data_IF_688495839359
#
_entry.id   IF_688495839359
#
_cell.length_a   1.000
_cell.length_b   1.000
_cell.length_c   1.000
_cell.angle_alpha   90.00
_cell.angle_beta   90.00
_cell.angle_gamma   90.00
#
_symmetry.space_group_name_H-M   'P 1'
#
loop_
_entity.id
_entity.type
_entity.pdbx_description
1 polymer ?
#
# COMPACT_ATOMS: atom_id res chain seq x y z
N UNK A 1 -73.88 -11.04 9.10
CA UNK A 1 -74.56 -11.91 7.90
C UNK A 1 -73.65 -10.79 6.63
N UNK A 2 -72.83 -9.90 6.70
CA UNK A 2 -72.48 -8.74 5.59
C UNK A 2 -70.85 -9.39 4.91
N UNK A 3 -70.18 -10.46 5.48
CA UNK A 3 -69.01 -11.48 5.65
C UNK A 3 -68.50 -12.22 4.75
N UNK A 4 -69.60 -12.79 4.33
CA UNK A 4 -69.24 -13.94 3.62
C UNK A 4 -69.84 -14.18 2.05
N UNK A 5 -69.87 -12.84 1.62
CA UNK A 5 -70.51 -12.64 0.36
C UNK A 5 -69.45 -11.89 0.10
N UNK A 6 -68.08 -11.18 0.86
CA UNK A 6 -66.94 -11.09 -0.12
C UNK A 6 -65.90 -11.66 0.06
N UNK A 7 -65.97 -12.84 0.16
CA UNK A 7 -65.20 -13.84 -0.08
C UNK A 7 -65.21 -14.35 -1.46
N UNK A 8 -66.18 -15.05 -1.74
CA UNK A 8 -66.74 -15.45 -3.03
C UNK A 8 -66.54 -14.53 -4.04
N UNK A 9 -66.38 -13.04 -4.05
CA UNK A 9 -66.26 -12.22 -5.37
C UNK A 9 -64.33 -12.20 -5.34
N UNK A 10 -63.76 -12.56 -4.31
CA UNK A 10 -62.30 -12.58 -4.73
C UNK A 10 -61.57 -13.94 -5.49
N UNK A 11 -62.66 -15.30 -5.14
CA UNK A 11 -62.22 -16.16 -5.86
C UNK A 11 -62.43 -16.36 -7.32
N UNK A 12 -63.43 -15.35 -7.28
CA UNK A 12 -63.71 -15.94 -9.34
C UNK A 12 -62.69 -14.82 -9.83
N UNK A 13 -61.88 -13.60 -9.24
CA UNK A 13 -60.92 -12.85 -9.97
C UNK A 13 -59.44 -13.74 -10.24
N UNK A 14 -59.22 -14.66 -9.11
CA UNK A 14 -57.77 -15.44 -9.62
C UNK A 14 -58.45 -16.27 -11.08
N UNK A 15 -59.02 -16.90 -10.45
CA UNK A 15 -59.69 -17.83 -11.83
C UNK A 15 -59.78 -17.52 -13.45
N UNK A 16 -60.35 -16.24 -13.21
CA UNK A 16 -60.37 -15.22 -14.42
C UNK A 16 -59.51 -14.62 -14.47
N UNK A 17 -58.46 -14.46 -13.89
CA UNK A 17 -56.30 -14.05 -14.36
C UNK A 17 -55.48 -15.01 -15.00
N UNK A 18 -56.23 -16.37 -14.14
CA UNK A 18 -55.33 -17.49 -14.78
C UNK A 18 -56.06 -17.69 -16.33
N UNK A 19 -57.28 -17.61 -16.47
CA UNK A 19 -57.85 -17.75 -17.66
C UNK A 19 -57.06 -17.08 -18.83
N UNK A 20 -56.85 -15.69 -18.20
CA UNK A 20 -56.45 -15.11 -19.20
C UNK A 20 -54.96 -14.66 -19.44
N UNK A 21 -54.04 -15.36 -18.97
CA UNK A 21 -52.83 -15.86 -18.51
C UNK A 21 -52.30 -16.58 -19.50
N UNK A 22 -53.17 -17.95 -19.61
CA UNK A 22 -53.32 -18.57 -20.64
C UNK A 22 -53.09 -18.61 -22.00
N UNK A 23 -54.49 -17.61 -22.48
CA UNK A 23 -54.70 -16.77 -23.51
C UNK A 23 -53.89 -16.08 -24.12
N UNK A 24 -52.95 -15.54 -23.42
CA UNK A 24 -51.82 -14.66 -23.55
C UNK A 24 -50.30 -14.91 -23.66
N UNK A 25 -50.60 -15.93 -22.88
CA UNK A 25 -49.52 -17.06 -23.05
C UNK A 25 -49.70 -17.52 -24.30
N UNK A 26 -50.43 -18.08 -25.14
CA UNK A 26 -50.69 -18.80 -26.54
C UNK A 26 -50.52 -18.00 -27.57
N UNK A 27 -51.11 -16.68 -27.32
CA UNK A 27 -50.93 -15.71 -28.58
C UNK A 27 -49.32 -14.95 -28.25
N UNK A 28 -48.72 -14.64 -27.22
CA UNK A 28 -47.57 -14.22 -27.27
C UNK A 28 -46.49 -14.53 -26.79
N UNK A 29 -46.54 -15.87 -26.59
CA UNK A 29 -45.85 -17.07 -25.56
C UNK A 29 -44.09 -17.42 -26.53
N UNK A 30 -44.21 -17.21 -27.65
CA UNK A 30 -42.89 -17.18 -28.72
C UNK A 30 -42.24 -15.49 -28.47
N UNK A 31 -42.57 -14.75 -28.51
CA UNK A 31 -42.48 -13.47 -27.82
C UNK A 31 -41.76 -13.06 -26.87
N UNK A 32 -42.34 -13.84 -25.83
CA UNK A 32 -42.38 -14.04 -24.29
C UNK A 32 -40.95 -14.57 -24.15
N UNK A 33 -40.89 -15.88 -24.88
CA UNK A 33 -39.95 -16.55 -24.70
C UNK A 33 -38.59 -16.21 -25.32
N UNK A 34 -39.10 -15.50 -26.32
CA UNK A 34 -37.38 -15.13 -27.11
C UNK A 34 -37.06 -13.66 -26.06
N UNK A 35 -37.40 -12.91 -25.71
CA UNK A 35 -37.62 -11.64 -25.18
C UNK A 35 -37.28 -12.09 -23.56
N UNK A 36 -37.31 -12.95 -22.93
CA UNK A 36 -37.20 -13.62 -21.28
C UNK A 36 -36.11 -14.67 -21.51
N UNK A 37 -36.19 -15.15 -22.56
CA UNK A 37 -34.62 -16.32 -23.10
C UNK A 37 -33.32 -15.07 -23.46
N UNK A 38 -33.69 -14.24 -24.34
CA UNK A 38 -32.61 -12.98 -24.39
C UNK A 38 -31.97 -12.42 -23.04
N UNK A 39 -33.25 -11.65 -22.11
CA UNK A 39 -32.76 -11.03 -20.92
C UNK A 39 -31.91 -12.39 -20.17
N UNK A 40 -32.19 -13.57 -19.94
CA UNK A 40 -31.62 -14.91 -19.32
C UNK A 40 -30.05 -14.70 -19.66
N UNK A 41 -30.22 -14.91 -21.23
CA UNK A 41 -28.52 -15.25 -21.28
C UNK A 41 -27.80 -13.71 -21.29
N UNK A 42 -28.54 -12.60 -21.17
CA UNK A 42 -27.85 -11.14 -21.04
C UNK A 42 -27.68 -11.97 -19.34
N UNK A 43 -28.66 -11.68 -18.61
CA UNK A 43 -27.82 -11.73 -17.28
C UNK A 43 -26.88 -12.97 -17.04
N UNK A 44 -26.59 -14.41 -17.59
CA UNK A 44 -25.74 -14.93 -17.11
C UNK A 44 -24.41 -14.76 -17.51
N UNK A 45 -24.33 -13.72 -18.97
CA UNK A 45 -23.37 -13.35 -19.41
C UNK A 45 -22.84 -11.99 -18.25
N UNK A 46 -23.72 -11.42 -17.91
CA UNK A 46 -23.29 -10.41 -17.02
C UNK A 46 -22.62 -10.88 -15.92
N UNK A 47 -23.47 -11.99 -15.19
CA UNK A 47 -23.14 -12.59 -13.86
C UNK A 47 -21.66 -13.32 -14.14
N UNK A 48 -21.65 -14.27 -14.90
CA UNK A 48 -20.18 -14.75 -15.71
C UNK A 48 -18.90 -13.82 -15.72
N UNK A 49 -19.17 -12.35 -16.23
CA UNK A 49 -18.50 -11.75 -16.34
C UNK A 49 -17.97 -10.86 -15.02
N UNK A 50 -18.74 -10.64 -14.12
CA UNK A 50 -18.74 -10.34 -12.50
C UNK A 50 -17.85 -11.32 -11.76
N UNK A 51 -18.43 -12.79 -12.28
CA UNK A 51 -17.51 -13.64 -10.91
C UNK A 51 -16.18 -13.70 -11.77
N UNK A 52 -15.79 -13.98 -12.88
CA UNK A 52 -14.67 -14.10 -13.29
C UNK A 52 -13.46 -13.04 -12.41
N UNK A 53 -14.04 -11.86 -12.52
CA UNK A 53 -13.26 -10.48 -12.39
C UNK A 53 -13.53 -10.52 -10.90
N UNK A 54 -14.24 -11.10 -9.93
CA UNK A 54 -13.93 -11.18 -8.38
C UNK A 54 -12.58 -12.30 -8.05
N UNK A 55 -12.40 -13.41 -8.83
CA UNK A 55 -11.73 -14.23 -9.13
C UNK A 55 -9.61 -13.85 -9.13
N UNK A 56 -10.40 -13.06 -10.10
CA UNK A 56 -8.59 -12.69 -10.47
C UNK A 56 -8.19 -11.17 -9.62
N UNK A 57 -9.26 -10.69 -9.05
CA UNK A 57 -8.61 -9.18 -8.35
C UNK A 57 -8.10 -10.10 -6.80
N UNK A 58 -8.77 -11.27 -6.19
CA UNK A 58 -8.60 -11.82 -5.07
C UNK A 58 -7.46 -13.04 -5.01
N UNK A 59 -6.97 -13.53 -6.54
CA UNK A 59 -5.64 -13.89 -6.87
C UNK A 59 -4.65 -12.85 -6.49
N UNK A 60 -4.92 -11.57 -7.18
CA UNK A 60 -3.48 -10.69 -7.18
C UNK A 60 -3.05 -9.97 -5.85
N UNK A 61 -4.23 -10.17 -5.01
CA UNK A 61 -4.47 -9.48 -3.78
C UNK A 61 -3.50 -10.33 -3.00
N UNK A 62 -4.11 -12.00 -2.71
CA UNK A 62 -3.16 -12.85 -2.16
C UNK A 62 -1.54 -12.99 -2.46
N UNK A 63 -1.39 -12.78 -3.98
CA UNK A 63 -0.02 -12.50 -4.15
C UNK A 63 0.69 -11.18 -3.49
N UNK A 64 0.07 -10.20 -3.93
CA UNK A 64 0.72 -9.11 -3.15
C UNK A 64 0.76 -9.10 -1.63
N UNK A 65 -0.18 -9.59 -0.84
CA UNK A 65 0.08 -9.94 0.18
C UNK A 65 1.54 -11.39 0.85
N UNK A 66 1.30 -12.24 0.04
CA UNK A 66 2.45 -12.86 0.20
C UNK A 66 3.50 -12.61 -0.09
N UNK A 67 4.06 -11.86 -1.16
CA UNK A 67 5.35 -11.08 -1.17
C UNK A 67 5.69 -10.18 -0.02
N UNK A 68 5.03 -9.57 0.63
CA UNK A 68 5.04 -8.58 1.69
C UNK A 68 5.30 -9.49 2.80
N UNK A 69 4.84 -10.92 3.34
CA UNK A 69 5.38 -11.96 4.13
C UNK A 69 6.30 -12.58 4.17
N UNK A 70 6.36 -13.18 2.95
CA UNK A 70 7.45 -13.96 2.52
C UNK A 70 8.92 -13.37 2.11
N UNK A 71 8.91 -12.37 1.56
CA UNK A 71 10.47 -11.94 1.55
C UNK A 71 11.38 -12.04 2.11
N UNK A 72 12.12 -12.15 2.12
CA UNK A 72 13.20 -12.47 3.17
C UNK A 72 14.49 -11.08 2.92
N UNK A 73 15.41 -10.71 3.78
CA UNK A 73 15.86 -9.68 3.57
C UNK A 73 16.70 -9.56 1.98
N UNK A 74 16.99 -10.42 1.43
CA UNK A 74 18.06 -10.51 0.20
C UNK A 74 17.74 -10.72 -1.17
N UNK A 75 15.38 -11.00 -0.63
CA UNK A 75 14.86 -11.44 -1.71
C UNK A 75 14.33 -9.77 -2.35
N UNK A 76 14.97 -8.81 -2.00
CA UNK A 76 14.13 -7.39 -2.45
C UNK A 76 13.62 -7.30 -3.71
N UNK A 77 14.79 -7.57 -4.60
CA UNK A 77 14.68 -7.29 -6.19
C UNK A 77 14.37 -7.93 -6.72
N UNK A 78 13.68 -9.04 -6.57
CA UNK A 78 12.82 -10.43 -6.50
C UNK A 78 11.20 -9.50 -6.58
N UNK A 79 11.05 -9.17 -5.95
CA UNK A 79 9.97 -8.62 -4.84
C UNK A 79 9.38 -7.24 -5.54
N UNK A 80 10.08 -6.79 -6.05
CA UNK A 80 10.39 -5.24 -6.26
C UNK A 80 9.76 -5.72 -8.10
N UNK A 81 10.52 -6.34 -9.07
CA UNK A 81 9.95 -6.88 -10.29
C UNK A 81 8.63 -7.23 -10.46
N UNK A 82 8.46 -7.94 -9.00
CA UNK A 82 6.69 -8.84 -9.18
C UNK A 82 6.05 -7.81 -8.40
N UNK A 83 5.86 -6.90 -7.30
CA UNK A 83 4.99 -5.76 -7.29
C UNK A 83 5.22 -5.06 -8.24
N UNK A 84 6.00 -4.72 -9.24
CA UNK A 84 5.72 -3.49 -10.60
C UNK A 84 4.91 -4.51 -11.42
N UNK A 85 5.28 -5.63 -11.27
CA UNK A 85 4.01 -6.65 -12.60
C UNK A 85 2.79 -6.97 -12.48
N UNK A 86 2.38 -6.53 -10.72
CA UNK A 86 1.15 -6.66 -10.41
C UNK A 86 1.00 -5.22 -10.37
N UNK A 87 1.19 -4.58 -10.21
CA UNK A 87 0.85 -2.94 -10.52
C UNK A 87 0.43 -2.70 -11.76
N UNK A 88 1.33 -3.41 -12.92
CA UNK A 88 0.88 -2.97 -14.24
C UNK A 88 -0.41 -3.96 -14.65
N UNK A 89 -0.40 -5.07 -14.37
CA UNK A 89 -1.46 -5.93 -14.92
C UNK A 89 -2.51 -6.10 -14.19
N UNK A 90 -3.06 -5.78 -12.75
CA UNK A 90 -3.62 -5.91 -12.30
C UNK A 90 -5.19 -5.11 -12.69
N UNK A 91 -6.31 -5.67 -12.66
CA UNK A 91 -7.24 -5.08 -13.11
C UNK A 91 -8.33 -4.06 -11.78
N UNK A 92 -7.51 -4.55 -10.75
CA UNK A 92 -8.26 -3.01 -9.47
C UNK A 92 -6.95 -2.09 -9.60
N UNK A 93 -7.82 -1.27 -9.46
CA UNK A 93 -6.85 0.16 -9.54
C UNK A 93 -6.20 0.38 -8.08
N UNK A 94 -7.41 0.28 -6.97
CA UNK A 94 -6.67 0.15 -5.95
C UNK A 94 -5.30 -0.68 -5.53
N UNK A 95 -5.07 -1.72 -5.68
CA UNK A 95 -4.23 -2.43 -5.70
C UNK A 95 -2.80 -2.24 -7.00
N UNK A 96 -3.18 -2.00 -8.05
CA UNK A 96 -2.17 -1.07 -8.66
C UNK A 96 -1.29 -0.03 -8.02
N UNK A 97 -2.43 1.02 -7.56
CA UNK A 97 -1.22 2.11 -6.77
C UNK A 97 -0.76 1.52 -5.98
N UNK A 98 -1.55 0.64 -4.80
CA UNK A 98 -0.71 0.15 -3.80
C UNK A 98 0.49 -0.47 -4.39
N UNK A 99 0.26 -1.39 -5.56
CA UNK A 99 1.49 -2.54 -5.70
C UNK A 99 2.78 -1.34 -6.65
N UNK A 100 2.80 -0.53 -7.01
CA UNK A 100 3.65 -0.04 -7.65
C UNK A 100 3.92 1.13 -6.49
N UNK A 101 3.34 1.58 -5.81
CA UNK A 101 3.99 2.47 -4.65
C UNK A 101 4.62 2.13 -3.77
N UNK A 102 4.54 1.07 -3.35
CA UNK A 102 5.21 -0.44 -3.14
C UNK A 102 6.49 -0.55 -3.58
N UNK A 103 6.41 -0.56 -4.83
CA UNK A 103 7.99 -1.21 -5.68
C UNK A 103 8.48 0.06 -5.62
N UNK A 104 8.05 1.45 -5.87
CA UNK A 104 8.95 2.52 -6.06
C UNK A 104 9.69 2.82 -4.75
N UNK A 105 8.96 2.60 -3.29
CA UNK A 105 9.35 2.83 -2.11
C UNK A 105 10.63 1.62 -1.85
N UNK A 106 10.24 0.40 -2.68
CA UNK A 106 11.33 -0.85 -2.02
C UNK A 106 12.79 -0.42 -3.20
N UNK A 107 12.29 0.08 -4.55
CA UNK A 107 13.88 0.77 -5.31
C UNK A 107 14.39 2.24 -4.88
N UNK A 108 13.40 2.84 -3.84
CA UNK A 108 14.02 3.54 -3.10
C UNK A 108 15.20 3.30 -1.82
N UNK A 109 14.53 2.27 -1.30
CA UNK A 109 15.52 1.54 -0.15
C UNK A 109 16.28 0.67 -0.99
N UNK A 110 16.22 0.10 -1.66
CA UNK A 110 17.60 -0.69 -2.77
C UNK A 110 18.58 0.00 -2.73
N UNK A 111 18.29 1.67 -3.54
CA UNK A 111 19.16 2.54 -3.64
C UNK A 111 19.63 3.05 -2.50
N UNK A 112 19.21 2.88 -1.45
CA UNK A 112 20.14 3.31 -0.21
C UNK A 112 21.51 2.80 0.44
N UNK A 113 20.38 0.94 0.41
CA UNK A 113 21.08 -0.08 1.33
C UNK A 113 22.33 -0.83 0.26
N UNK A 114 22.58 -0.38 -1.10
CA UNK A 114 23.67 -0.71 -2.15
C UNK A 114 24.72 0.00 -1.50
N UNK A 115 26.03 -0.26 -1.71
CA UNK A 115 27.05 0.29 -1.39
C UNK A 115 27.29 0.57 -2.40
N UNK A 116 27.25 -0.17 -4.09
CA UNK A 116 28.09 0.57 -5.25
C UNK A 116 26.94 1.52 -5.67
N UNK A 117 27.62 2.58 -6.28
CA UNK A 117 27.10 3.93 -6.54
C UNK A 117 26.14 4.12 -7.88
N UNK A 118 26.95 2.93 -8.82
CA UNK A 118 26.00 2.86 -10.02
C UNK A 118 24.81 1.73 -9.72
N UNK A 119 24.82 1.12 -8.90
CA UNK A 119 23.72 -0.01 -8.69
C UNK A 119 22.52 1.15 -7.83
N UNK A 120 23.13 1.91 -6.95
CA UNK A 120 22.19 2.48 -6.20
C UNK A 120 21.27 3.33 -7.25
N UNK A 121 22.70 4.27 -8.23
CA UNK A 121 22.03 5.07 -8.82
C UNK A 121 20.85 4.21 -9.89
N UNK A 122 21.01 2.80 -10.27
CA UNK A 122 20.15 2.24 -11.45
C UNK A 122 18.49 2.05 -10.76
N UNK A 123 18.71 1.61 -8.88
CA UNK A 123 17.72 1.78 -8.29
C UNK A 123 16.71 2.95 -8.42
N UNK A 124 17.46 3.89 -7.83
CA UNK A 124 16.87 5.16 -8.32
C UNK A 124 16.37 6.00 -9.35
N UNK A 125 16.89 5.12 -10.51
CA UNK A 125 16.18 5.41 -11.96
C UNK A 125 15.01 4.21 -11.72
N UNK A 126 14.90 3.29 -11.42
CA UNK A 126 13.60 2.80 -11.34
C UNK A 126 12.74 2.74 -10.50
N UNK A 127 13.46 3.72 -9.77
CA UNK A 127 12.13 4.33 -8.59
C UNK A 127 11.13 5.79 -9.43
N UNK A 128 12.24 6.16 -10.17
CA UNK A 128 11.99 7.35 -10.54
C UNK A 128 10.90 6.49 -12.06
N UNK A 129 11.03 6.00 -12.86
CA UNK A 129 9.90 5.07 -13.86
C UNK A 129 8.90 5.20 -13.09
N UNK A 130 9.04 3.83 -12.11
CA UNK A 130 7.69 3.45 -11.18
C UNK A 130 6.67 4.98 -10.67
N UNK A 131 7.46 6.14 -10.00
CA UNK A 131 6.40 7.15 -9.98
C UNK A 131 6.08 7.76 -10.76
N UNK A 132 7.04 7.70 -11.96
CA UNK A 132 6.32 8.35 -13.06
C UNK A 132 5.28 7.78 -13.76
N UNK A 133 5.31 6.35 -13.98
CA UNK A 133 4.12 6.05 -14.36
C UNK A 133 2.93 6.50 -13.18
N UNK A 134 3.63 5.82 -12.28
CA UNK A 134 2.30 6.09 -10.95
C UNK A 134 1.46 7.66 -11.03
N UNK A 135 2.08 8.49 -11.84
CA UNK A 135 1.68 10.02 -11.71
C UNK A 135 1.13 10.23 -12.87
N UNK A 136 1.50 9.53 -14.46
CA UNK A 136 0.74 9.50 -15.12
C UNK A 136 -0.37 8.61 -15.63
N UNK A 137 -0.32 7.35 -14.96
CA UNK A 137 -1.94 6.66 -15.21
C UNK A 137 -2.67 6.78 -14.21
N UNK A 138 -2.20 7.22 -13.14
CA UNK A 138 -3.23 7.47 -11.95
C UNK A 138 -3.56 8.50 -11.05
N UNK A 139 -2.85 9.59 -11.85
CA UNK A 139 -2.48 11.13 -11.11
C UNK A 139 -3.93 11.88 -11.09
N UNK A 140 -4.94 11.65 -11.67
CA UNK A 140 -6.41 11.57 -11.15
C UNK A 140 -6.87 11.49 -9.78
N UNK A 141 -6.13 10.46 -9.15
CA UNK A 141 -6.72 9.94 -7.49
C UNK A 141 -5.32 10.73 -6.96
N UNK A 142 -6.13 10.94 -5.74
CA UNK A 142 -5.30 12.87 -5.22
C UNK A 142 -4.04 11.27 -4.09
N UNK A 143 -4.13 10.00 -3.51
CA UNK A 143 -3.50 9.36 -3.23
C UNK A 143 -2.79 9.16 -4.08
N UNK A 144 -2.73 8.91 -5.19
CA UNK A 144 -1.73 8.03 -6.45
C UNK A 144 -1.20 9.27 -6.81
N UNK A 145 -1.23 10.64 -6.62
CA UNK A 145 -0.94 11.94 -7.20
C UNK A 145 0.33 12.02 -6.12
N UNK A 146 -0.29 12.01 -5.17
CA UNK A 146 0.34 12.27 -3.40
C UNK A 146 1.83 11.64 -3.56
N UNK A 147 1.66 10.16 -3.61
CA UNK A 147 2.63 9.45 -3.06
C UNK A 147 3.70 9.61 -4.35
N UNK A 148 3.26 9.67 -6.32
CA UNK A 148 4.14 9.77 -7.05
C UNK A 148 4.86 11.00 -6.95
N UNK A 149 4.36 12.06 -6.59
CA UNK A 149 5.40 13.41 -6.39
C UNK A 149 6.08 13.28 -4.93
N UNK A 150 5.98 12.80 -4.30
CA UNK A 150 6.47 13.00 -2.59
C UNK A 150 7.50 11.94 -3.15
N UNK A 151 7.57 10.79 -3.91
CA UNK A 151 8.32 9.55 -4.35
C UNK A 151 9.50 10.50 -5.42
N UNK A 152 8.22 10.88 -6.50
CA UNK A 152 9.76 11.73 -7.36
C UNK A 152 10.84 12.48 -6.71
N UNK A 153 10.19 13.41 -5.44
CA UNK A 153 11.06 14.35 -4.53
C UNK A 153 12.12 13.73 -3.68
N UNK A 154 12.14 12.50 -3.37
CA UNK A 154 13.02 11.70 -2.98
C UNK A 154 14.43 11.45 -3.38
N UNK A 155 13.24 10.76 -5.27
CA UNK A 155 14.51 10.37 -6.24
C UNK A 155 15.46 11.73 -6.55
N UNK A 156 14.89 12.56 -6.55
CA UNK A 156 15.79 13.92 -6.22
C UNK A 156 16.63 13.86 -5.56
N UNK A 157 16.42 14.08 -3.96
CA UNK A 157 17.27 13.89 -2.80
C UNK A 157 18.29 13.09 -2.87
N UNK A 158 18.08 11.75 -3.53
CA UNK A 158 19.07 10.56 -3.45
C UNK A 158 19.88 10.83 -4.76
N UNK A 159 19.67 11.55 -5.66
CA UNK A 159 20.75 12.15 -6.90
C UNK A 159 21.35 12.91 -6.39
N UNK A 160 21.03 14.18 -5.14
CA UNK A 160 22.06 15.09 -4.79
C UNK A 160 23.13 14.41 -3.85
N UNK A 161 22.04 13.18 -3.09
CA UNK A 161 22.89 12.82 -2.21
C UNK A 161 24.05 11.68 -3.06
N UNK A 162 24.09 10.99 -4.11
CA UNK A 162 25.18 10.19 -4.91
C UNK A 162 25.42 11.82 -5.58
N UNK A 163 26.12 11.93 -6.33
CA UNK A 163 26.21 12.80 -7.31
C UNK A 163 26.55 14.47 -6.86
N UNK A 164 26.04 15.10 -5.88
CA UNK A 164 26.35 16.44 -5.37
C UNK A 164 25.42 17.53 -6.01
N UNK A 165 24.66 17.16 -7.27
CA UNK A 165 24.23 17.82 -7.93
C UNK A 165 22.98 18.78 -7.25
N UNK A 166 23.08 20.20 -7.20
CA UNK A 166 23.05 21.13 -6.50
C UNK A 166 21.24 21.28 -7.08
N UNK A 167 21.38 21.03 -8.63
CA UNK A 167 19.93 21.59 -9.47
C UNK A 167 18.73 20.85 -9.08
N UNK A 168 19.34 19.39 -8.43
CA UNK A 168 17.99 18.21 -7.66
C UNK A 168 17.46 19.06 -6.49
N UNK A 169 17.91 20.04 -5.95
CA UNK A 169 17.47 20.58 -4.85
C UNK A 169 15.73 21.72 -5.58
N UNK A 170 16.18 22.09 -6.74
CA UNK A 170 15.11 22.93 -7.29
C UNK A 170 14.09 21.99 -7.86
N UNK A 171 14.48 20.66 -8.27
CA UNK A 171 13.46 19.47 -8.44
C UNK A 171 12.65 19.16 -7.29
N UNK A 172 13.43 18.68 -6.31
CA UNK A 172 12.97 18.53 -4.98
C UNK A 172 11.94 19.32 -4.65
N UNK A 173 11.70 20.81 -4.52
CA UNK A 173 11.31 21.87 -3.89
C UNK A 173 10.18 21.91 -4.59
N UNK A 174 10.10 21.69 -6.12
CA UNK A 174 8.89 21.84 -7.22
C UNK A 174 7.83 20.78 -6.57
N UNK A 175 8.26 20.10 -6.65
CA UNK A 175 7.57 18.61 -6.11
C UNK A 175 6.80 18.61 -4.97
N UNK A 176 7.23 18.81 -3.84
CA UNK A 176 7.31 19.03 -2.15
C UNK A 176 5.96 20.59 -2.76
N UNK A 177 6.58 21.41 -3.38
CA UNK A 177 5.35 22.61 -2.79
C UNK A 177 4.33 22.45 -4.22
N UNK A 178 4.54 21.53 -4.70
CA UNK A 178 3.26 20.88 -6.06
C UNK A 178 2.20 20.41 -5.13
N UNK A 179 2.48 19.01 -4.32
CA UNK A 179 2.08 18.47 -3.00
C UNK A 179 1.28 19.54 -1.98
N UNK A 180 2.10 20.44 -1.65
CA UNK A 180 1.98 21.53 -0.01
C UNK A 180 0.44 22.04 -0.83
N UNK A 181 0.90 22.95 -2.12
CA UNK A 181 0.04 23.36 -2.69
C UNK A 181 -1.31 23.18 -3.45
N UNK A 182 -1.40 21.81 -3.53
CA UNK A 182 -2.50 20.88 -4.22
C UNK A 182 -3.57 21.06 -2.90
N UNK A 183 -5.11 21.73 -3.49
CA UNK A 183 -6.01 21.57 -2.90
C UNK A 183 -6.85 20.36 -2.58
N UNK A 184 -6.62 19.42 -3.32
CA UNK A 184 -7.02 17.99 -3.48
C UNK A 184 -6.26 17.31 -2.19
N UNK A 185 -4.94 17.64 -2.28
CA UNK A 185 -4.91 16.88 -1.11
C UNK A 185 -4.44 17.65 0.43
N UNK A 186 -5.34 17.99 0.80
CA UNK A 186 -6.34 18.82 2.16
C UNK A 186 -6.55 17.79 2.83
N UNK A 187 -6.24 17.46 3.98
CA UNK A 187 -6.66 16.54 5.06
C UNK A 187 -5.61 15.45 5.03
N UNK A 188 -4.91 15.22 3.53
CA UNK A 188 -4.28 13.83 3.62
C UNK A 188 -2.57 13.80 4.45
N UNK A 189 -1.92 12.84 4.80
CA UNK A 189 -0.28 13.11 5.25
C UNK A 189 0.22 13.56 4.98
N UNK A 190 0.08 13.42 3.39
CA UNK A 190 1.38 13.50 2.47
C UNK A 190 1.66 15.28 2.02
N UNK A 191 0.29 16.20 2.26
CA UNK A 191 0.60 17.08 2.45
C UNK A 191 1.26 17.74 3.15
N UNK A 192 0.73 17.35 4.42
CA UNK A 192 1.81 17.48 5.75
C UNK A 192 2.99 17.10 5.72
N UNK A 193 3.76 15.75 5.33
CA UNK A 193 4.49 15.41 5.06
C UNK A 193 5.48 16.38 3.96
N UNK A 194 5.29 16.64 2.79
CA UNK A 194 5.77 17.71 2.24
C UNK A 194 6.30 19.31 2.61
N UNK A 195 4.91 19.83 3.31
CA UNK A 195 5.19 20.94 4.52
C UNK A 195 6.54 20.52 5.26
N UNK A 196 6.52 19.66 6.12
CA UNK A 196 7.29 19.36 6.47
C UNK A 196 8.77 19.42 5.91
N UNK A 197 8.72 18.66 4.59
CA UNK A 197 10.20 18.25 4.21
C UNK A 197 10.68 19.44 3.62
N UNK A 198 9.93 20.53 2.90
CA UNK A 198 10.12 21.84 2.34
C UNK A 198 10.54 22.64 3.52
N UNK A 199 10.45 22.62 4.66
CA UNK A 199 10.80 23.32 6.01
C UNK A 199 12.39 22.92 6.00
N UNK A 200 12.62 21.69 6.18
CA UNK A 200 14.17 20.91 6.17
C UNK A 200 14.58 20.79 4.91
N UNK A 201 14.21 21.11 4.12
CA UNK A 201 14.84 20.50 2.74
C UNK A 201 16.20 21.57 2.34
N UNK A 202 16.24 22.72 2.80
CA UNK A 202 18.28 23.12 2.83
C UNK A 202 19.04 21.95 3.65
N UNK A 203 18.93 21.92 4.72
CA UNK A 203 19.32 20.87 5.44
C UNK A 203 19.77 19.76 5.01
N UNK A 204 18.74 18.97 4.22
CA UNK A 204 18.86 17.86 3.93
C UNK A 204 19.75 17.97 2.33
N UNK A 205 20.19 18.98 1.80
CA UNK A 205 20.68 19.25 0.61
C UNK A 205 22.40 20.12 1.02
N UNK A 206 22.64 20.05 2.33
CA UNK A 206 24.07 20.36 3.04
C UNK A 206 24.65 19.30 3.41
N UNK A 207 25.81 18.98 2.73
CA UNK A 207 26.95 18.25 2.47
C UNK A 207 27.55 17.29 4.00
N UNK A 208 26.99 16.61 4.51
CA UNK A 208 27.68 15.66 6.13
C UNK A 208 29.07 15.83 5.85
N UNK A 209 30.15 16.64 6.80
CA UNK A 209 31.27 16.36 6.78
C UNK A 209 31.75 15.85 8.39
N UNK A 210 31.88 14.34 8.26
CA UNK A 210 32.48 14.05 9.11
C UNK A 210 33.95 14.34 9.67
N UNK A 211 33.96 14.96 10.82
CA UNK A 211 35.39 15.54 11.19
C UNK A 211 36.08 14.17 11.16
N UNK A 212 37.36 14.59 10.74
CA UNK A 212 38.28 12.90 11.12
C UNK A 212 38.49 12.71 11.89
N UNK A 213 38.46 11.82 12.71
CA UNK A 213 38.32 10.53 13.80
C UNK A 213 39.76 11.19 14.34
N UNK A 214 39.55 11.45 15.73
CA UNK A 214 40.50 12.01 16.89
C UNK A 214 41.97 10.97 16.68
N UNK A 215 42.74 11.84 16.51
CA UNK A 215 43.74 10.75 16.76
C UNK A 215 44.42 9.96 17.92
N UNK A 216 44.22 8.53 17.75
CA UNK A 216 44.35 6.86 18.82
C UNK A 216 45.16 8.18 19.41
N UNK A 217 44.79 8.11 21.12
CA UNK A 217 45.81 8.49 21.74
C UNK A 217 47.02 7.44 21.83
N UNK A 218 48.15 7.71 21.42
CA UNK A 218 49.19 7.22 21.74
C UNK A 218 49.33 6.14 22.55
N UNK A 219 49.68 4.73 23.11
CA UNK A 219 49.81 3.80 23.69
C UNK A 219 50.84 4.38 24.40
N UNK A 220 50.53 5.24 25.71
CA UNK A 220 51.43 5.32 26.83
C UNK A 220 52.07 3.89 26.98
N UNK A 221 53.19 4.33 27.30
CA UNK A 221 54.28 3.35 27.05
C UNK A 221 53.52 3.42 29.05
N UNK A 222 53.03 2.27 29.44
CA UNK A 222 53.06 1.79 30.41
C UNK A 222 54.35 1.26 30.81
N UNK A 223 55.14 2.08 31.34
CA UNK A 223 56.35 1.57 31.95
C UNK A 223 56.78 0.02 32.98
N UNK A 224 57.23 -0.96 32.33
CA UNK A 224 57.92 -1.66 32.25
C UNK A 224 58.19 -1.77 34.06
N UNK A 225 57.17 -2.29 35.01
CA UNK A 225 57.48 -2.44 36.90
C UNK A 225 56.26 -2.81 37.58
N UNK A 226 55.64 -3.93 37.29
CA UNK A 226 55.89 -5.23 38.72
C UNK A 226 55.17 -6.36 37.98
N UNK A 227 56.09 -7.20 38.14
CA UNK A 227 55.52 -8.66 38.37
C UNK A 227 54.88 -9.35 39.54
N UNK A 228 53.84 -9.91 40.05
CA UNK A 228 53.11 -10.27 40.52
C UNK A 228 52.29 -10.08 41.18
N UNK A 229 50.88 -10.34 41.13
CA UNK A 229 49.59 -10.86 42.03
C UNK A 229 48.84 -11.97 41.35
N UNK A 230 48.90 -12.97 41.75
CA UNK A 230 48.02 -14.50 41.60
C UNK A 230 46.80 -14.48 41.70
N UNK A 231 45.76 -14.42 41.82
CA UNK A 231 44.17 -14.89 41.80
C UNK A 231 43.01 -13.67 42.27
N UNK A 232 42.69 -14.40 41.28
CA UNK A 232 41.07 -13.66 41.68
C UNK A 232 39.92 -14.61 40.55
N UNK A 233 39.30 -15.10 41.24
CA UNK A 233 38.07 -16.18 39.88
C UNK A 233 37.05 -15.31 39.59
N UNK A 234 36.55 -16.02 38.18
CA UNK A 234 35.93 -15.28 37.62
C UNK A 234 34.41 -15.11 38.09
N UNK A 235 33.94 -13.54 38.09
CA UNK A 235 33.04 -13.34 38.25
C UNK A 235 31.81 -13.02 36.79
N UNK A 236 30.96 -14.24 37.38
CA UNK A 236 29.84 -14.19 35.80
C UNK A 236 29.34 -12.95 35.84
N UNK A 237 29.25 -12.61 34.65
CA UNK A 237 28.05 -11.42 34.36
C UNK A 237 26.48 -12.54 35.61
N UNK A 238 25.92 -10.87 35.93
CA UNK A 238 24.95 -11.22 36.43
C UNK A 238 23.53 -11.51 35.13
N UNK A 239 22.77 -12.55 35.06
CA UNK A 239 21.24 -12.57 34.03
C UNK A 239 20.34 -11.57 34.98
N UNK A 240 20.62 -10.51 34.25
CA UNK A 240 19.39 -9.69 34.15
C UNK A 240 18.26 -10.36 33.57
N UNK A 241 17.05 -10.39 34.70
CA UNK A 241 16.24 -11.25 34.42
C UNK A 241 15.18 -10.24 34.09
N UNK A 242 14.49 -10.18 32.60
CA UNK A 242 13.28 -9.22 31.87
C UNK A 242 12.14 -9.64 33.37
N UNK A 243 12.21 -8.19 34.02
CA UNK A 243 10.63 -8.37 34.56
C UNK A 243 9.61 -8.11 33.57
N UNK A 244 8.95 -9.31 34.33
CA UNK A 244 7.57 -9.62 33.54
C UNK A 244 6.74 -8.77 34.17
N UNK A 245 5.99 -7.92 32.63
CA UNK A 245 5.61 -6.57 32.65
C UNK A 245 3.79 -7.55 33.21
N UNK A 246 3.31 -7.11 34.40
CA UNK A 246 1.98 -7.02 35.17
C UNK A 246 1.35 -7.55 34.50
N UNK A 247 0.26 -8.40 34.48
CA UNK A 247 -1.07 -8.38 33.20
C UNK A 247 -1.89 -7.20 34.12
N UNK A 248 -2.22 -6.09 33.48
CA UNK A 248 -3.13 -5.08 33.50
C UNK A 248 -4.58 -5.78 32.91
N UNK A 249 -5.14 -6.71 33.82
CA UNK A 249 -6.44 -7.41 33.77
C UNK A 249 -7.18 -6.10 34.00
N UNK A 250 -8.13 -5.46 32.51
CA UNK A 250 -9.13 -4.53 32.45
C UNK A 250 -9.96 -5.03 31.74
N UNK A 251 -10.96 -6.33 32.17
CA UNK A 251 -12.07 -6.67 31.35
C UNK A 251 -13.22 -5.51 31.74
N UNK A 252 -13.42 -4.85 30.59
CA UNK A 252 -14.53 -4.08 30.32
C UNK A 252 -15.36 -5.04 29.91
N UNK A 253 -16.41 -5.43 30.64
CA UNK A 253 -17.69 -6.40 30.64
C UNK A 253 -18.71 -5.43 29.38
N UNK A 254 -18.87 -5.95 28.04
CA UNK A 254 -19.88 -4.77 27.35
C UNK A 254 -21.38 -5.06 28.08
N UNK A 255 -22.01 -4.15 28.15
CA UNK A 255 -23.28 -4.03 27.85
C UNK A 255 -24.22 -4.87 27.31
N UNK A 256 -24.92 -5.51 27.62
CA UNK A 256 -25.94 -6.70 27.19
C UNK A 256 -26.66 -5.79 26.32
N UNK A 257 -27.09 -6.53 25.14
CA UNK A 257 -28.34 -6.07 24.30
C UNK A 257 -29.74 -5.64 25.41
N UNK A 258 -30.21 -4.55 25.25
CA UNK A 258 -31.58 -4.46 25.98
C UNK A 258 -32.70 -4.42 24.69
N UNK A 259 -33.71 -5.39 24.71
CA UNK A 259 -34.95 -5.87 24.17
C UNK A 259 -35.72 -4.27 23.74
#
# INVERSE_FOLDING_TARGET
MKAERRHELRENELARVIGDFRTYMQTHGQRLLLVGGGLLVVFVAVWFYTQNKSESIGRDWVRYTEILASTPEDGWVDALAELRRIGRESRDTSLSITALSKAGHTALRLALQTPEPEKAEAFNDEAEEIFSELRSRWGRFDVARGVALCGLATVAENRFAFAGDASQKDVARKLLDEVANDAKLNGTPMKNQAISRLATLDEVFTPVTFAPPEPKPEPTSSDAGDPAAEGAPAASPASTTPSEPAPTGSSATPPAPQP
#
